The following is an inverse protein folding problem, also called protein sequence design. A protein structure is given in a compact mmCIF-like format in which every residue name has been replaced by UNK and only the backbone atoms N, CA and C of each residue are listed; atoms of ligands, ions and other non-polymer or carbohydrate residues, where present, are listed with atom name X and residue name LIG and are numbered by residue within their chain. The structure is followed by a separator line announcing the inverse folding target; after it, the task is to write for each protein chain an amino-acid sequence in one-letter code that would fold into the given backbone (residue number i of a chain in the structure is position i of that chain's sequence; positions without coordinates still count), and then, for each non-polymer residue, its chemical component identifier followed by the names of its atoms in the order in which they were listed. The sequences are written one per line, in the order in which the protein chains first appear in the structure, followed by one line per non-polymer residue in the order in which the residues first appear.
data_IF_618700805459
#
_entry.id   IF_618700805459
#
_cell.length_a   1.000
_cell.length_b   1.000
_cell.length_c   1.000
_cell.angle_alpha   90.00
_cell.angle_beta   90.00
_cell.angle_gamma   90.00
#
_symmetry.space_group_name_H-M   'P 1'
#
loop_
_entity.id
_entity.type
_entity.pdbx_description
1 polymer ?
#
# COMPACT_ATOMS: atom_id res chain seq x y z
N UNK A 1 53.74 -65.16 -38.30
CA UNK A 1 54.91 -64.16 -37.34
C UNK A 1 53.49 -62.43 -37.45
N UNK A 2 52.85 -62.55 -36.55
CA UNK A 2 52.07 -61.24 -35.79
C UNK A 2 50.88 -60.78 -36.57
N UNK A 3 49.68 -60.58 -36.69
CA UNK A 3 48.72 -60.06 -35.66
C UNK A 3 49.21 -58.85 -34.93
N UNK A 4 48.49 -57.76 -35.27
CA UNK A 4 48.42 -56.41 -34.66
C UNK A 4 47.01 -56.00 -35.10
N UNK A 5 46.15 -56.12 -34.28
CA UNK A 5 44.89 -55.06 -34.07
C UNK A 5 45.16 -53.80 -33.97
N UNK A 6 44.09 -53.19 -34.08
CA UNK A 6 44.78 -51.97 -33.55
C UNK A 6 43.01 -51.42 -32.89
N UNK A 7 43.30 -51.39 -31.76
CA UNK A 7 41.75 -51.11 -30.69
C UNK A 7 41.29 -49.97 -31.19
N UNK A 8 40.21 -49.67 -31.29
CA UNK A 8 39.06 -48.45 -31.28
C UNK A 8 38.94 -48.03 -29.86
N UNK A 9 38.88 -46.74 -29.23
CA UNK A 9 38.91 -45.98 -28.16
C UNK A 9 37.53 -46.37 -27.82
N UNK A 10 37.09 -46.66 -26.09
CA UNK A 10 36.28 -47.07 -25.78
C UNK A 10 35.42 -45.86 -25.37
N UNK A 11 34.06 -46.13 -26.13
CA UNK A 11 33.22 -44.85 -25.56
C UNK A 11 32.77 -44.34 -24.59
N UNK A 12 32.89 -43.37 -24.06
CA UNK A 12 32.99 -42.53 -22.39
C UNK A 12 31.53 -42.81 -22.11
N UNK A 13 31.26 -43.88 -21.09
CA UNK A 13 30.26 -44.23 -20.20
C UNK A 13 29.09 -43.53 -20.03
N UNK A 14 28.09 -43.36 -20.09
CA UNK A 14 26.65 -42.99 -19.73
C UNK A 14 26.57 -42.34 -18.42
N UNK A 15 27.28 -42.60 -17.88
CA UNK A 15 27.72 -42.10 -16.22
C UNK A 15 27.90 -40.74 -16.44
N UNK A 16 29.10 -40.47 -17.21
CA UNK A 16 29.76 -39.34 -17.08
C UNK A 16 29.03 -38.34 -17.60
N UNK A 17 27.60 -38.34 -18.72
CA UNK A 17 26.85 -37.66 -19.81
C UNK A 17 25.57 -37.37 -18.70
N UNK A 18 25.56 -38.21 -17.79
CA UNK A 18 24.56 -38.13 -16.47
C UNK A 18 24.63 -37.57 -15.17
N UNK A 19 25.98 -37.47 -14.73
CA UNK A 19 26.86 -36.14 -14.15
C UNK A 19 26.88 -34.83 -14.92
N UNK A 20 26.88 -34.45 -16.22
CA UNK A 20 26.65 -33.34 -16.83
C UNK A 20 25.48 -32.87 -16.60
N UNK A 21 24.78 -33.65 -16.75
CA UNK A 21 23.27 -33.04 -17.14
C UNK A 21 23.14 -32.95 -15.02
N UNK A 22 23.44 -33.03 -14.19
CA UNK A 22 23.08 -33.12 -13.14
C UNK A 22 23.23 -31.80 -12.80
N UNK A 23 24.58 -31.24 -13.21
CA UNK A 23 25.28 -29.89 -12.52
C UNK A 23 24.74 -29.04 -13.32
N UNK A 24 24.21 -28.89 -14.68
CA UNK A 24 23.37 -27.96 -15.70
C UNK A 24 21.96 -27.81 -14.57
N UNK A 25 21.24 -28.60 -14.06
CA UNK A 25 20.31 -28.60 -13.33
C UNK A 25 20.26 -28.02 -12.09
N UNK A 26 21.25 -28.61 -10.91
CA UNK A 26 22.06 -27.39 -9.93
C UNK A 26 22.14 -26.11 -10.34
N UNK A 27 23.01 -25.91 -11.52
CA UNK A 27 22.87 -24.30 -11.97
C UNK A 27 21.78 -23.82 -12.41
N UNK A 28 20.65 -23.95 -12.97
CA UNK A 28 19.46 -23.77 -13.07
C UNK A 28 18.37 -23.63 -11.99
N UNK A 29 19.12 -24.55 -10.94
CA UNK A 29 18.05 -24.16 -9.65
C UNK A 29 18.45 -23.12 -9.21
N UNK A 30 20.09 -22.77 -8.90
CA UNK A 30 20.47 -21.96 -8.27
C UNK A 30 20.36 -20.76 -8.96
N UNK A 31 20.44 -20.33 -10.36
CA UNK A 31 19.49 -19.53 -10.91
C UNK A 31 18.13 -18.91 -10.73
N UNK A 32 17.16 -20.30 -10.96
CA UNK A 32 15.76 -19.77 -10.00
C UNK A 32 16.23 -19.25 -8.75
N UNK A 33 16.65 -19.67 -8.08
CA UNK A 33 17.44 -19.22 -6.26
C UNK A 33 18.02 -17.60 -6.31
N UNK A 34 18.46 -17.26 -7.11
CA UNK A 34 18.92 -15.88 -7.67
C UNK A 34 18.13 -15.15 -8.06
N UNK A 35 17.05 -15.59 -9.19
CA UNK A 35 15.89 -14.43 -9.76
C UNK A 35 14.38 -14.80 -8.51
N UNK A 36 14.93 -15.24 -7.49
CA UNK A 36 13.74 -15.13 -6.43
C UNK A 36 14.71 -15.17 -5.35
N UNK A 37 15.87 -14.32 -5.14
CA UNK A 37 16.38 -12.82 -4.37
C UNK A 37 16.37 -11.94 -4.52
N UNK A 38 15.84 -11.49 -5.87
CA UNK A 38 15.72 -10.22 -6.04
C UNK A 38 14.46 -9.57 -5.16
N UNK A 39 15.15 -8.42 -4.39
CA UNK A 39 14.27 -8.29 -3.18
C UNK A 39 12.51 -8.13 -3.56
N UNK A 40 11.57 -8.58 -3.01
CA UNK A 40 10.31 -8.12 -3.12
C UNK A 40 10.07 -6.44 -3.39
N UNK A 41 9.79 -5.95 -4.95
CA UNK A 41 9.25 -5.11 -4.73
C UNK A 41 8.94 -4.42 -3.52
N UNK A 42 7.89 -4.58 -2.61
CA UNK A 42 7.07 -4.64 -1.56
C UNK A 42 8.19 -3.42 -0.43
N UNK A 43 9.51 -4.29 -0.47
CA UNK A 43 10.25 -3.75 0.28
C UNK A 43 11.08 -1.97 -0.01
N UNK A 44 10.60 -2.29 -1.49
CA UNK A 44 11.43 -0.73 -1.80
C UNK A 44 10.08 0.38 -2.11
N UNK A 45 9.12 -0.28 -1.63
CA UNK A 45 7.89 0.35 -2.33
C UNK A 45 7.14 1.09 -0.87
N UNK A 46 8.01 0.51 0.36
CA UNK A 46 7.28 0.71 1.39
C UNK A 46 8.57 1.80 1.86
N UNK A 47 9.68 2.21 1.11
CA UNK A 47 10.75 3.44 1.76
C UNK A 47 10.29 4.77 0.61
N UNK A 48 9.32 4.68 -0.16
CA UNK A 48 9.13 5.34 -1.46
C UNK A 48 7.53 6.26 -0.78
N UNK A 49 6.82 6.03 -0.02
CA UNK A 49 5.88 6.07 0.40
C UNK A 49 6.02 7.60 1.63
N UNK A 50 7.40 7.80 2.44
CA UNK A 50 7.34 9.01 2.96
C UNK A 50 7.94 9.74 2.19
N UNK A 51 8.15 10.56 1.21
CA UNK A 51 8.87 11.37 0.50
C UNK A 51 7.89 12.10 -0.54
N UNK A 52 6.56 12.47 0.11
CA UNK A 52 5.93 13.40 -0.12
C UNK A 52 6.19 14.70 -0.65
N UNK A 53 7.13 15.33 -1.88
CA UNK A 53 8.24 16.17 -1.73
C UNK A 53 7.18 17.57 -1.80
N UNK A 54 7.60 18.51 -0.87
CA UNK A 54 7.06 19.88 -0.74
C UNK A 54 6.70 19.93 -2.03
N UNK A 55 5.13 20.69 -2.24
CA UNK A 55 4.98 21.31 -3.66
C UNK A 55 5.69 22.93 -3.19
N UNK A 56 6.65 22.63 -4.17
CA UNK A 56 7.84 23.87 -4.68
C UNK A 56 7.44 24.74 -5.36
N UNK A 57 7.33 26.28 -5.19
CA UNK A 57 7.08 26.82 -6.61
C UNK A 57 7.75 27.13 -7.59
N UNK A 58 7.40 27.27 -8.64
CA UNK A 58 8.19 27.37 -10.17
C UNK A 58 9.24 28.15 -9.71
N UNK A 59 10.27 28.71 -10.09
CA UNK A 59 10.98 29.96 -9.46
C UNK A 59 10.63 31.17 -11.14
N UNK A 60 10.03 31.72 -10.88
CA UNK A 60 9.47 33.07 -12.07
C UNK A 60 7.80 33.63 -12.05
N UNK A 61 7.64 34.57 -12.55
CA UNK A 61 6.69 35.15 -12.92
C UNK A 61 5.71 34.29 -13.62
N UNK A 62 4.26 33.78 -12.98
CA UNK A 62 3.50 32.65 -13.26
C UNK A 62 3.70 31.56 -11.84
N UNK A 63 3.57 31.81 -10.97
CA UNK A 63 2.74 30.72 -10.08
C UNK A 63 2.08 29.38 -10.37
N UNK A 64 3.15 28.90 -10.67
CA UNK A 64 2.60 27.58 -10.69
C UNK A 64 3.41 26.54 -9.79
N UNK A 65 2.79 25.25 -9.32
CA UNK A 65 3.49 24.41 -8.17
C UNK A 65 4.61 23.24 -9.49
N UNK A 66 4.99 22.53 -8.60
CA UNK A 66 5.48 21.60 -9.46
C UNK A 66 5.58 19.81 -8.71
N UNK A 67 5.32 18.86 -9.26
CA UNK A 67 5.12 17.74 -8.27
C UNK A 67 6.24 16.78 -8.93
N UNK A 68 7.04 16.16 -8.16
CA UNK A 68 8.62 15.57 -8.42
C UNK A 68 7.55 14.25 -8.19
N UNK A 69 8.22 13.18 -9.00
CA UNK A 69 8.00 11.51 -9.44
C UNK A 69 9.16 11.02 -9.55
N UNK A 70 10.14 10.24 -8.09
CA UNK A 70 11.20 9.82 -8.30
C UNK A 70 11.13 8.61 -9.03
N UNK A 71 12.12 8.31 -9.48
CA UNK A 71 12.64 6.92 -10.25
C UNK A 71 11.30 6.38 -11.34
N UNK A 72 10.89 7.47 -11.75
CA UNK A 72 10.16 7.81 -13.00
C UNK A 72 10.30 8.46 -14.14
N UNK A 73 9.97 7.84 -15.26
CA UNK A 73 10.76 8.08 -16.68
C UNK A 73 9.46 8.09 -17.57
N UNK A 74 9.44 8.98 -18.48
CA UNK A 74 7.85 9.19 -19.46
C UNK A 74 8.34 7.83 -20.82
N UNK A 75 7.39 7.37 -20.58
CA UNK A 75 7.02 6.37 -21.68
C UNK A 75 7.45 7.11 -23.43
N UNK A 76 8.33 7.64 -23.55
CA UNK A 76 8.18 8.53 -25.02
C UNK A 76 7.17 7.55 -25.97
N UNK A 77 7.39 6.83 -26.36
CA UNK A 77 6.61 6.49 -27.52
C UNK A 77 4.54 6.30 -27.41
N UNK A 78 4.39 6.07 -26.05
CA UNK A 78 3.08 5.99 -26.09
C UNK A 78 2.48 7.35 -26.12
N UNK A 79 3.75 8.05 -25.24
CA UNK A 79 3.11 9.49 -24.56
C UNK A 79 2.76 10.46 -25.84
N UNK A 80 3.63 10.33 -27.09
CA UNK A 80 3.65 11.07 -27.81
C UNK A 80 2.37 10.35 -29.29
N UNK A 81 2.09 8.92 -29.20
CA UNK A 81 1.11 8.45 -29.43
C UNK A 81 -0.46 9.33 -29.00
N UNK A 82 -0.37 9.30 -27.68
CA UNK A 82 -1.19 10.21 -27.14
C UNK A 82 -1.62 11.48 -27.50
N UNK A 83 -0.76 12.34 -27.99
CA UNK A 83 -0.23 13.40 -28.84
C UNK A 83 0.61 14.51 -27.27
N UNK A 84 1.33 13.90 -26.64
CA UNK A 84 2.51 14.77 -26.00
C UNK A 84 3.50 14.89 -27.02
N UNK A 85 4.43 15.87 -26.65
CA UNK A 85 5.36 15.92 -28.19
C UNK A 85 6.85 17.06 -27.21
N UNK A 86 7.96 16.34 -27.61
CA UNK A 86 9.06 16.63 -27.15
C UNK A 86 9.17 17.91 -27.51
N UNK A 87 9.58 19.05 -26.78
CA UNK A 87 10.10 20.02 -26.75
C UNK A 87 11.54 20.36 -27.28
N UNK A 88 12.49 20.03 -25.99
CA UNK A 88 14.00 20.51 -26.63
C UNK A 88 14.65 19.62 -25.18
N UNK A 89 15.99 19.24 -25.36
CA UNK A 89 17.06 18.85 -24.42
C UNK A 89 17.91 20.18 -24.18
N UNK A 90 17.68 20.90 -22.96
CA UNK A 90 18.70 22.00 -22.42
C UNK A 90 19.71 21.18 -22.41
N UNK A 91 21.04 21.74 -23.09
CA UNK A 91 22.50 21.40 -22.73
C UNK A 91 22.74 21.11 -21.11
N UNK A 92 23.70 20.35 -20.85
CA UNK A 92 24.20 19.47 -19.70
C UNK A 92 23.71 20.63 -18.17
N UNK A 93 22.81 20.16 -17.73
CA UNK A 93 22.32 21.07 -16.67
C UNK A 93 23.10 20.13 -15.27
N UNK A 94 23.60 21.23 -14.46
CA UNK A 94 24.23 20.94 -13.11
C UNK A 94 23.54 20.44 -12.15
N UNK A 95 22.46 20.67 -12.09
CA UNK A 95 21.42 20.29 -11.60
C UNK A 95 20.22 19.46 -11.42
N UNK A 96 18.87 19.10 -10.61
CA UNK A 96 17.28 19.06 -11.29
C UNK A 96 16.89 20.23 -11.28
N UNK A 97 17.18 21.51 -10.52
CA UNK A 97 16.43 22.48 -9.85
C UNK A 97 16.62 23.45 -11.44
N UNK A 98 17.90 23.32 -12.02
CA UNK A 98 18.23 24.25 -13.44
C UNK A 98 16.95 23.23 -14.49
N UNK A 99 16.94 22.43 -14.44
CA UNK A 99 15.90 21.34 -15.56
C UNK A 99 14.60 21.73 -15.09
N UNK A 100 14.30 22.01 -14.25
CA UNK A 100 12.70 22.47 -13.52
C UNK A 100 12.73 24.16 -14.08
N UNK A 101 13.42 24.61 -13.85
CA UNK A 101 13.23 26.07 -13.93
C UNK A 101 13.80 26.43 -15.39
N UNK A 102 14.08 25.33 -16.46
CA UNK A 102 14.00 25.73 -17.74
C UNK A 102 12.52 25.06 -18.03
N UNK A 103 12.31 24.12 -17.70
CA UNK A 103 10.76 24.14 -17.97
C UNK A 103 9.98 24.88 -17.89
N UNK A 104 9.99 25.57 -16.25
CA UNK A 104 8.88 27.16 -15.64
C UNK A 104 9.11 28.32 -16.52
N UNK A 105 10.42 28.29 -17.18
CA UNK A 105 10.87 29.79 -18.34
C UNK A 105 9.70 28.80 -19.51
N UNK A 106 9.68 27.85 -20.09
CA UNK A 106 9.47 27.62 -21.43
C UNK A 106 7.34 27.08 -21.31
N UNK A 107 7.11 28.36 -21.96
CA UNK A 107 5.89 28.18 -22.00
C UNK A 107 4.89 27.02 -22.06
N UNK A 108 5.41 26.18 -22.88
CA UNK A 108 4.78 24.93 -23.34
C UNK A 108 4.95 23.81 -22.91
N UNK A 109 5.87 23.70 -21.41
CA UNK A 109 6.62 22.94 -20.86
C UNK A 109 5.59 22.43 -19.62
N UNK A 110 5.38 20.92 -20.10
CA UNK A 110 4.39 20.28 -18.40
C UNK A 110 5.21 19.51 -17.68
N UNK A 111 6.10 18.87 -18.60
CA UNK A 111 6.85 18.07 -17.32
C UNK A 111 8.44 18.12 -18.21
N UNK A 112 9.06 17.68 -17.11
CA UNK A 112 10.38 17.90 -16.94
C UNK A 112 11.24 16.84 -16.58
N UNK A 113 11.85 15.81 -17.55
CA UNK A 113 12.39 14.66 -16.67
C UNK A 113 14.22 14.64 -17.08
N UNK A 114 14.40 14.10 -15.88
CA UNK A 114 16.29 14.70 -15.08
C UNK A 114 16.99 12.73 -15.43
N UNK A 115 17.78 12.92 -16.17
CA UNK A 115 18.66 11.73 -16.18
C UNK A 115 19.94 11.41 -15.12
N UNK A 116 19.98 11.32 -14.31
CA UNK A 116 20.88 10.76 -13.29
C UNK A 116 22.14 9.99 -13.92
N UNK A 117 23.51 10.46 -13.90
CA UNK A 117 24.97 9.85 -14.58
C UNK A 117 24.61 8.93 -14.10
N UNK A 118 24.56 8.07 -14.85
CA UNK A 118 25.03 5.95 -14.96
C UNK A 118 26.58 5.90 -14.13
N UNK A 119 27.39 6.70 -14.16
CA UNK A 119 28.56 6.48 -13.21
C UNK A 119 29.21 7.92 -12.91
N UNK A 120 29.44 8.04 -11.47
CA UNK A 120 30.37 9.32 -11.41
C UNK A 120 32.15 9.32 -11.64
N UNK A 121 32.30 10.07 -13.02
CA UNK A 121 33.38 10.64 -12.48
C UNK A 121 33.75 11.94 -12.51
N UNK A 122 34.60 12.37 -12.33
CA UNK A 122 35.01 13.28 -12.05
C UNK A 122 35.61 14.10 -13.76
N UNK A 123 34.80 15.89 -13.88
CA UNK A 123 34.23 16.72 -13.08
C UNK A 123 33.07 16.93 -13.50
N UNK A 124 31.92 17.22 -12.46
CA UNK A 124 30.80 17.59 -12.41
C UNK A 124 29.46 16.98 -13.42
N UNK A 125 29.19 16.07 -12.32
CA UNK A 125 27.79 15.20 -13.14
C UNK A 125 26.81 16.37 -13.86
N UNK A 126 27.19 15.64 -15.08
CA UNK A 126 26.23 16.56 -16.20
C UNK A 126 24.93 15.72 -15.61
N UNK A 127 23.18 16.56 -15.97
CA UNK A 127 22.93 15.75 -15.39
C UNK A 127 21.76 15.70 -16.90
N UNK A 128 21.54 15.07 -17.91
CA UNK A 128 20.21 14.87 -18.50
C UNK A 128 19.10 15.46 -18.69
N UNK A 129 18.42 16.75 -19.25
CA UNK A 129 17.52 17.31 -19.03
C UNK A 129 16.66 16.92 -20.21
N UNK A 130 15.35 16.69 -20.48
CA UNK A 130 14.34 16.23 -21.55
C UNK A 130 13.50 17.22 -21.01
N UNK A 131 12.72 18.25 -21.80
CA UNK A 131 11.42 18.90 -21.56
C UNK A 131 10.05 18.66 -22.81
N UNK A 132 9.05 18.21 -22.25
CA UNK A 132 8.29 17.50 -22.62
C UNK A 132 6.89 18.35 -22.36
N UNK A 133 5.66 18.16 -23.25
CA UNK A 133 4.68 18.90 -23.18
C UNK A 133 3.51 17.61 -23.24
N UNK A 134 3.16 17.65 -22.66
CA UNK A 134 2.64 16.59 -22.20
C UNK A 134 0.87 16.90 -22.12
N UNK A 135 0.22 18.29 -22.48
CA UNK A 135 -0.59 19.28 -22.50
C UNK A 135 -1.34 18.70 -23.94
N UNK A 136 -2.29 17.42 -24.05
CA UNK A 136 -3.22 17.76 -25.56
C UNK A 136 -4.68 17.98 -24.78
N UNK A 137 -5.19 18.49 -25.93
CA UNK A 137 -7.20 18.87 -25.74
C UNK A 137 -7.34 19.56 -24.19
N UNK A 138 -6.09 19.73 -22.96
CA UNK A 138 -6.13 20.54 -21.96
C UNK A 138 -6.34 19.30 -20.83
N UNK A 139 -5.70 18.61 -21.37
CA UNK A 139 -5.26 16.99 -20.29
C UNK A 139 -3.78 16.97 -20.19
N UNK A 140 -3.18 15.70 -19.32
CA UNK A 140 -2.58 15.54 -18.95
C UNK A 140 -2.46 13.52 -20.04
N UNK A 141 -1.34 13.44 -21.17
CA UNK A 141 -2.24 12.52 -21.93
C UNK A 141 -0.15 11.82 -21.61
N UNK A 142 0.68 12.29 -20.95
CA UNK A 142 1.88 11.80 -20.96
C UNK A 142 1.65 10.32 -19.68
N UNK A 143 2.58 8.90 -20.66
CA UNK A 143 2.45 8.02 -19.81
C UNK A 143 3.72 7.69 -19.30
N UNK A 144 3.73 6.75 -17.99
CA UNK A 144 4.87 6.94 -17.24
C UNK A 144 5.19 5.72 -16.84
N UNK A 145 6.94 5.26 -16.53
CA UNK A 145 6.87 3.99 -15.81
C UNK A 145 7.77 4.17 -15.02
N UNK A 146 7.91 2.83 -14.18
CA UNK A 146 9.04 3.37 -13.34
C UNK A 146 10.62 2.55 -13.54
N UNK A 147 11.67 3.41 -13.75
CA UNK A 147 13.00 3.48 -13.95
C UNK A 147 14.05 3.81 -12.82
N UNK A 148 14.36 3.50 -12.42
CA UNK A 148 15.67 4.03 -11.72
C UNK A 148 16.78 4.83 -12.69
N UNK A 149 17.23 5.45 -11.55
CA UNK A 149 18.32 6.63 -12.76
C UNK A 149 17.50 7.99 -13.47
N UNK A 150 16.23 7.88 -13.38
CA UNK A 150 14.99 9.28 -14.27
C UNK A 150 14.41 9.46 -12.80
N UNK A 151 14.00 11.08 -13.03
CA UNK A 151 13.16 11.68 -12.28
C UNK A 151 12.30 12.31 -13.25
N UNK A 152 11.11 12.51 -13.06
CA UNK A 152 9.98 13.24 -13.50
C UNK A 152 9.20 14.54 -12.67
N UNK A 153 9.11 15.39 -13.34
CA UNK A 153 8.48 16.81 -12.66
C UNK A 153 7.57 16.99 -13.62
N UNK A 154 6.51 17.51 -12.95
CA UNK A 154 5.16 17.72 -13.56
C UNK A 154 4.39 19.14 -12.96
N UNK A 155 4.78 19.81 -14.28
CA UNK A 155 3.95 21.37 -13.43
C UNK A 155 2.39 21.86 -13.65
N UNK A 156 2.34 22.23 -12.73
CA UNK A 156 0.74 22.66 -12.86
C UNK A 156 0.52 24.51 -12.68
N UNK A 157 0.65 25.38 -14.32
CA UNK A 157 0.15 26.06 -14.46
C UNK A 157 -1.06 26.69 -14.27
N UNK A 158 -1.35 27.33 -13.23
CA UNK A 158 -2.72 28.44 -13.37
C UNK A 158 -2.56 29.24 -14.17
N UNK A 159 -3.59 29.54 -15.58
CA UNK A 159 -3.60 30.42 -16.09
C UNK A 159 -3.77 31.85 -15.39
N UNK A 160 -3.24 32.96 -15.42
CA UNK A 160 -3.64 33.69 -14.87
C UNK A 160 -5.20 34.18 -15.01
N UNK A 161 -5.26 34.82 -14.01
CA UNK A 161 -7.23 34.82 -13.50
C UNK A 161 -8.21 34.43 -13.93
N UNK A 162 -8.20 33.32 -13.61
CA UNK A 162 -10.05 32.39 -14.08
C UNK A 162 -10.06 31.73 -12.51
N UNK A 163 -10.50 32.94 -11.76
CA UNK A 163 -11.70 32.53 -10.18
C UNK A 163 -12.86 32.58 -11.00
N UNK A 164 -13.37 31.72 -11.69
CA UNK A 164 -14.74 30.93 -11.52
C UNK A 164 -15.20 30.04 -12.11
N UNK A 165 -15.78 28.97 -11.19
CA UNK A 165 -15.90 27.59 -11.22
C UNK A 165 -16.90 27.48 -12.27
N UNK A 166 -16.52 26.43 -13.17
CA UNK A 166 -17.07 25.13 -13.54
C UNK A 166 -16.20 23.91 -13.67
N UNK A 167 -16.07 23.25 -12.39
CA UNK A 167 -15.45 21.57 -13.06
C UNK A 167 -16.08 20.95 -13.91
N UNK A 168 -15.71 21.04 -15.17
CA UNK A 168 -16.10 19.98 -15.97
C UNK A 168 -14.85 19.47 -15.92
N UNK A 169 -14.61 18.18 -15.31
CA UNK A 169 -13.96 17.12 -14.82
C UNK A 169 -13.52 16.27 -16.50
N UNK A 170 -12.86 16.78 -16.75
CA UNK A 170 -12.35 16.27 -18.22
C UNK A 170 -11.40 14.32 -17.34
N UNK A 171 -12.29 13.46 -17.73
CA UNK A 171 -11.17 12.10 -16.93
C UNK A 171 -10.03 11.75 -17.59
N UNK A 172 -9.79 12.30 -15.89
CA UNK A 172 -8.04 11.93 -15.98
C UNK A 172 -7.89 10.41 -15.74
N UNK A 173 -6.56 10.06 -16.00
CA UNK A 173 -6.29 8.70 -15.98
C UNK A 173 -6.64 8.79 -14.20
N UNK A 174 -7.75 7.64 -13.68
CA UNK A 174 -8.42 8.12 -12.34
C UNK A 174 -6.85 7.10 -11.76
N UNK A 175 -6.32 7.92 -11.31
CA UNK A 175 -4.99 7.02 -10.88
C UNK A 175 -6.26 6.55 -9.25
N UNK A 176 -6.19 4.93 -9.14
CA UNK A 176 -6.71 4.11 -8.16
C UNK A 176 -6.02 4.27 -7.04
N UNK A 177 -6.78 4.90 -5.94
CA UNK A 177 -5.97 5.42 -5.03
C UNK A 177 -6.43 3.83 -3.86
N UNK A 178 -5.64 3.90 -2.57
CA UNK A 178 -5.74 2.90 -2.05
C UNK A 178 -6.97 2.63 -0.92
N UNK A 179 -7.72 1.92 -0.84
CA UNK A 179 -9.18 1.91 -0.25
C UNK A 179 -8.98 2.58 1.14
N UNK A 180 -10.23 3.06 1.85
CA UNK A 180 -10.39 3.65 3.02
C UNK A 180 -10.85 2.37 3.85
N UNK A 181 -10.15 1.57 4.54
CA UNK A 181 -10.63 1.05 5.96
C UNK A 181 -11.83 1.75 6.53
N UNK A 182 -12.90 1.50 7.31
CA UNK A 182 -13.24 2.12 8.20
C UNK A 182 -13.90 0.61 9.52
N UNK A 183 -13.20 0.00 10.39
CA UNK A 183 -13.70 -0.90 11.17
C UNK A 183 -15.03 -0.97 11.84
N UNK A 184 -15.20 0.88 11.77
CA UNK A 184 -16.12 1.28 12.76
C UNK A 184 -15.99 1.59 14.39
N UNK A 185 -16.86 2.05 15.17
CA UNK A 185 -16.71 2.74 16.36
C UNK A 185 -16.44 1.66 17.51
N UNK A 186 -15.44 1.92 18.45
CA UNK A 186 -15.08 1.12 19.95
C UNK A 186 -16.43 0.92 20.07
N UNK A 187 -16.49 -0.32 20.65
CA UNK A 187 -17.67 -0.56 21.74
C UNK A 187 -17.22 -1.25 23.16
N UNK A 188 -18.16 -0.98 23.82
CA UNK A 188 -18.29 -1.15 25.16
C UNK A 188 -19.43 -2.30 25.85
N UNK A 189 -18.99 -3.39 26.02
CA UNK A 189 -20.42 -4.11 26.64
C UNK A 189 -20.00 -4.67 28.41
N UNK A 190 -21.47 -4.68 28.43
CA UNK A 190 -21.51 -5.25 29.91
C UNK A 190 -21.65 -6.83 30.17
N UNK A 191 -21.62 -7.50 30.77
CA UNK A 191 -21.90 -8.60 31.25
C UNK A 191 -23.21 -8.43 31.55
N UNK A 192 -24.41 -9.43 31.41
CA UNK A 192 -23.98 -10.50 30.85
C UNK A 192 -23.80 -10.71 29.60
N UNK A 193 -24.13 -9.52 28.59
CA UNK A 193 -23.89 -9.14 27.25
C UNK A 193 -22.66 -9.70 26.41
N UNK A 194 -22.33 -10.83 25.81
CA UNK A 194 -20.92 -10.86 25.12
C UNK A 194 -20.65 -11.58 23.58
N UNK A 195 -21.61 -10.28 23.25
CA UNK A 195 -21.44 -10.75 21.90
C UNK A 195 -21.99 -9.16 21.09
N UNK A 196 -20.81 -9.03 19.77
CA UNK A 196 -21.40 -7.73 19.09
C UNK A 196 -21.44 -8.01 17.73
N UNK A 197 -21.61 -7.11 17.07
CA UNK A 197 -21.39 -7.23 15.72
C UNK A 197 -20.34 -5.75 15.04
N UNK A 198 -19.18 -5.94 14.71
CA UNK A 198 -18.13 -4.93 14.18
C UNK A 198 -18.73 -4.75 12.31
N UNK A 199 -19.01 -3.92 12.28
CA UNK A 199 -19.16 -3.62 11.07
C UNK A 199 -18.38 -2.27 10.10
N UNK A 200 -17.80 -3.38 9.22
CA UNK A 200 -17.03 -2.41 8.24
C UNK A 200 -17.21 -1.97 7.00
N UNK A 201 -18.51 -2.21 6.65
CA UNK A 201 -19.11 -2.06 4.91
C UNK A 201 -19.11 -0.30 4.95
N UNK A 202 -18.78 0.38 5.82
CA UNK A 202 -18.42 2.15 5.76
C UNK A 202 -17.60 2.11 5.66
N UNK A 203 -16.19 0.87 4.61
CA UNK A 203 -14.90 1.37 3.95
C UNK A 203 -15.27 1.77 2.50
N UNK A 204 -14.46 2.37 1.87
CA UNK A 204 -14.95 3.02 0.46
C UNK A 204 -13.34 3.19 -0.13
N UNK A 205 -13.89 2.42 -1.49
CA UNK A 205 -12.80 3.25 -2.80
C UNK A 205 -13.48 3.61 -3.94
N UNK A 206 -12.37 3.99 -4.58
CA UNK A 206 -12.88 5.21 -5.76
C UNK A 206 -13.04 3.90 -6.85
N UNK A 207 -12.52 2.73 -6.81
CA UNK A 207 -13.30 1.77 -7.94
C UNK A 207 -14.29 0.61 -6.89
N UNK A 208 -13.71 0.04 -6.49
CA UNK A 208 -14.41 -1.42 -5.45
C UNK A 208 -13.52 -1.71 -4.72
N UNK A 209 -14.07 -2.47 -3.60
CA UNK A 209 -13.01 -3.44 -2.89
C UNK A 209 -13.48 -4.66 -2.73
N UNK A 210 -12.76 -6.01 -2.75
CA UNK A 210 -13.17 -6.67 -3.40
C UNK A 210 -12.66 -7.99 -2.03
N UNK A 211 -12.36 -7.35 -1.40
CA UNK A 211 -12.23 -8.74 0.02
C UNK A 211 -12.36 -7.57 0.75
N UNK A 212 -12.64 -7.95 2.11
CA UNK A 212 -13.12 -7.87 3.43
C UNK A 212 -11.99 -8.75 4.31
N UNK A 213 -11.38 -8.63 5.05
CA UNK A 213 -10.55 -9.62 6.28
C UNK A 213 -10.17 -9.35 7.76
N UNK A 214 -10.79 -9.32 8.69
CA UNK A 214 -10.40 -9.52 10.48
C UNK A 214 -9.77 -10.30 10.65
N UNK A 215 -9.15 -9.79 11.41
CA UNK A 215 -8.09 -10.48 12.76
C UNK A 215 -8.07 -9.83 13.57
N UNK A 216 -7.56 -10.71 14.71
CA UNK A 216 -7.91 -10.48 16.30
C UNK A 216 -6.36 -10.22 16.68
N UNK A 217 -6.19 -8.99 16.90
CA UNK A 217 -5.17 -8.75 17.38
C UNK A 217 -4.42 -8.72 19.03
N UNK A 218 -4.98 -8.75 19.41
CA UNK A 218 -4.93 -8.45 20.71
C UNK A 218 -6.72 -9.12 21.84
N UNK A 219 -6.51 -9.76 22.88
CA UNK A 219 -7.31 -10.89 23.32
C UNK A 219 -7.27 -11.82 23.58
N UNK A 220 -8.60 -12.79 24.22
CA UNK A 220 -8.41 -14.02 24.79
C UNK A 220 -8.96 -14.56 23.02
N UNK A 221 -7.99 -15.89 22.72
CA UNK A 221 -7.89 -16.37 21.53
C UNK A 221 -9.47 -16.99 21.56
N UNK A 222 -10.23 -17.75 22.35
CA UNK A 222 -11.21 -18.03 22.40
C UNK A 222 -12.41 -17.99 22.21
N UNK A 223 -12.44 -16.33 21.78
CA UNK A 223 -13.89 -15.79 21.52
C UNK A 223 -13.97 -16.17 19.78
N UNK A 224 -15.46 -16.74 19.74
CA UNK A 224 -15.94 -17.33 18.56
C UNK A 224 -16.24 -16.12 17.54
N UNK A 225 -15.32 -15.91 16.69
CA UNK A 225 -15.59 -15.23 15.31
C UNK A 225 -16.19 -16.05 13.93
N UNK A 226 -17.04 -14.97 13.68
CA UNK A 226 -18.11 -15.42 12.49
C UNK A 226 -18.07 -14.44 11.15
N UNK A 227 -18.01 -14.47 10.21
CA UNK A 227 -18.35 -13.61 9.05
C UNK A 227 -19.87 -13.68 8.37
N UNK A 228 -20.79 -13.39 8.86
CA UNK A 228 -22.27 -14.00 8.29
C UNK A 228 -22.30 -13.28 6.86
N UNK A 229 -21.42 -11.99 6.56
CA UNK A 229 -21.58 -11.09 5.74
C UNK A 229 -20.28 -10.43 5.13
N UNK A 230 -19.74 -9.92 3.80
CA UNK A 230 -18.25 -9.31 3.98
C UNK A 230 -18.72 -8.28 4.16
N UNK A 231 -17.50 -8.20 5.11
CA UNK A 231 -17.86 -7.00 5.85
C UNK A 231 -17.54 -6.94 7.08
N UNK A 232 -18.41 -7.60 7.86
CA UNK A 232 -18.97 -7.91 8.51
C UNK A 232 -18.61 -8.91 9.74
N UNK A 233 -18.02 -8.56 11.21
CA UNK A 233 -17.56 -9.72 11.87
C UNK A 233 -18.73 -9.76 13.17
N UNK A 234 -19.25 -10.99 13.38
CA UNK A 234 -19.64 -11.24 14.13
C UNK A 234 -19.28 -11.68 15.43
N UNK A 235 -19.10 -11.44 16.82
CA UNK A 235 -18.29 -11.85 17.89
C UNK A 235 -19.35 -12.75 19.34
N UNK A 236 -18.82 -13.67 19.72
CA UNK A 236 -19.66 -14.39 20.33
C UNK A 236 -18.86 -14.56 21.11
N UNK A 237 -19.35 -15.07 22.88
CA UNK A 237 -18.49 -15.56 23.97
C UNK A 237 -17.34 -14.95 24.32
N UNK A 238 -17.78 -13.33 24.18
CA UNK A 238 -16.77 -12.46 25.01
C UNK A 238 -16.65 -12.25 26.27
N UNK A 239 -15.20 -12.97 26.71
CA UNK A 239 -15.03 -12.93 28.43
C UNK A 239 -14.76 -11.28 28.77
N UNK A 240 -14.83 -10.88 30.25
CA UNK A 240 -14.27 -9.36 30.47
C UNK A 240 -13.25 -9.41 30.11
N UNK A 241 -12.72 -8.29 29.96
CA UNK A 241 -11.21 -7.71 29.23
C UNK A 241 -11.30 -6.85 27.86
N UNK A 242 -10.46 -6.45 26.96
CA UNK A 242 -9.76 -5.64 25.93
C UNK A 242 -9.97 -6.53 24.82
N UNK A 243 -10.12 -6.33 23.71
CA UNK A 243 -9.84 -6.93 22.17
C UNK A 243 -9.74 -6.00 21.48
N UNK A 244 -8.83 -6.26 20.81
CA UNK A 244 -8.58 -5.48 19.34
C UNK A 244 -8.77 -6.08 18.34
N UNK A 245 -9.30 -5.76 17.50
CA UNK A 245 -9.71 -6.53 16.16
C UNK A 245 -9.52 -5.53 15.54
N UNK A 246 -8.39 -6.11 14.03
CA UNK A 246 -7.69 -5.21 12.39
C UNK A 246 -9.09 -5.34 11.26
N UNK A 247 -9.60 -4.92 10.47
CA UNK A 247 -10.00 -5.12 9.70
C UNK A 247 -8.96 -4.35 8.82
N UNK A 248 -8.92 -5.57 7.64
CA UNK A 248 -8.00 -5.48 6.29
C UNK A 248 -8.89 -5.71 5.35
N UNK A 249 -9.33 -4.21 3.95
CA UNK A 249 -10.08 -4.23 2.98
C UNK A 249 -9.07 -4.21 1.59
N UNK A 250 -9.25 -4.60 0.44
CA UNK A 250 -8.35 -4.73 -0.84
C UNK A 250 -9.54 -4.54 -1.66
N UNK A 251 -8.93 -3.80 -2.32
CA UNK A 251 -9.61 -3.09 -3.47
C UNK A 251 -9.34 -3.72 -5.15
N UNK A 252 -9.84 -3.86 -6.14
CA UNK A 252 -9.60 -4.23 -7.63
C UNK A 252 -8.08 -4.24 -8.03
N UNK A 253 -7.56 -3.33 -7.95
CA UNK A 253 -6.09 -3.48 -8.10
C UNK A 253 -5.16 -3.99 -7.14
N UNK A 254 -5.17 -4.38 -5.82
CA UNK A 254 -4.54 -5.33 -4.92
C UNK A 254 -3.92 -4.13 -3.88
N UNK A 255 -4.51 -3.09 -3.96
CA UNK A 255 -4.44 -2.25 -3.03
C UNK A 255 -4.81 -2.82 -1.66
N UNK A 256 -4.04 -2.09 -0.15
CA UNK A 256 -4.86 -2.76 0.75
C UNK A 256 -4.92 -1.68 2.50
N UNK A 257 -5.56 -1.51 2.44
CA UNK A 257 -5.50 -0.41 4.22
C UNK A 257 -5.81 -1.14 5.04
N UNK A 258 -5.76 -0.99 6.29
CA UNK A 258 -6.06 -1.84 7.59
C UNK A 258 -6.92 -0.69 8.72
N UNK A 259 -7.61 -1.12 9.36
CA UNK A 259 -7.87 -0.19 10.56
C UNK A 259 -8.31 -0.92 11.46
N UNK A 260 -8.38 -0.45 12.70
CA UNK A 260 -8.45 -1.29 14.41
C UNK A 260 -9.83 -0.84 14.64
N UNK A 261 -10.50 -1.89 15.48
CA UNK A 261 -11.41 -1.38 16.57
C UNK A 261 -11.68 -2.22 17.72
N UNK A 262 -11.70 -1.48 18.72
CA UNK A 262 -11.42 -2.04 20.21
C UNK A 262 -13.05 -2.40 20.91
N UNK A 263 -13.06 -3.78 21.32
CA UNK A 263 -14.28 -4.14 22.28
C UNK A 263 -13.82 -4.34 23.31
N UNK A 264 -14.20 -3.57 24.92
CA UNK A 264 -14.13 -3.56 25.54
C UNK A 264 -15.35 -4.12 26.58
N UNK A 265 -15.03 -5.19 27.26
CA UNK A 265 -16.20 -6.01 27.99
C UNK A 265 -15.44 -5.80 29.59
N UNK A 266 -16.94 -5.26 30.12
CA UNK A 266 -16.51 -4.99 31.89
C UNK A 266 -17.54 -5.83 32.06
N UNK A 267 -17.38 -6.03 33.36
CA UNK A 267 -18.17 -6.86 34.44
C UNK A 267 -19.75 -6.17 34.64
N UNK A 268 -20.42 -7.22 34.70
CA UNK A 268 -21.78 -6.81 35.19
C UNK A 268 -21.90 -5.70 36.35
N UNK A 269 -22.70 -4.24 36.11
CA UNK A 269 -22.84 -3.70 37.51
C UNK A 269 -23.52 -4.04 38.40
N UNK A 270 -23.18 -4.75 39.17
CA UNK A 270 -24.31 -5.32 40.15
C UNK A 270 -24.34 -3.78 41.06
N UNK A 271 -25.86 -3.01 41.05
CA UNK A 271 -26.28 -2.28 41.93
C UNK A 271 -26.41 -2.94 43.26
N UNK A 272 -25.36 -2.35 44.04
CA UNK A 272 -25.59 -2.75 45.88
C UNK A 272 -26.28 -1.36 45.95
N UNK A 273 -27.03 -1.36 46.04
CA UNK A 273 -27.97 -0.43 46.68
C UNK A 273 -29.80 -0.37 46.36
N UNK A 274 -30.25 -1.90 47.25
CA UNK A 274 -31.33 -1.59 48.44
C UNK A 274 -31.19 -1.50 50.00
N UNK A 275 -31.13 -1.55 50.44
CA UNK A 275 -30.88 -1.63 51.95
C UNK A 275 -31.88 -2.45 52.84
N UNK A 276 -31.48 -3.14 53.77
CA UNK A 276 -32.74 -3.02 54.87
C UNK A 276 -33.31 -2.22 55.61
N UNK A 277 -34.43 -2.56 55.41
CA UNK A 277 -35.37 -1.81 55.76
C UNK A 277 -36.44 -1.81 55.94
N UNK A 278 -37.02 -3.48 57.07
CA UNK A 278 -38.07 -3.80 57.54
C UNK A 278 -39.52 -4.21 57.18
N UNK A 279 -39.79 -5.37 56.97
CA UNK A 279 -41.31 -5.80 56.76
C UNK A 279 -41.10 -5.97 58.49
N UNK A 280 -42.08 -5.98 59.32
CA UNK A 280 -42.26 -6.37 60.81
C UNK A 280 -43.88 -6.71 60.22
N UNK A 281 -43.95 -7.74 60.28
CA UNK A 281 -45.49 -9.05 60.83
C UNK A 281 -45.23 -9.70 61.58
N UNK A 282 -46.07 -9.30 62.63
CA UNK A 282 -46.05 -9.45 64.36
C UNK A 282 -46.03 -11.17 64.55
N UNK A 283 -45.21 -11.23 65.44
CA UNK A 283 -45.69 -12.26 66.75
C UNK A 283 -46.14 -13.07 66.72
N UNK A 284 -45.57 -14.44 67.32
CA UNK A 284 -45.85 -15.47 68.43
C UNK A 284 -44.93 -15.95 68.82
N UNK A 285 -45.14 -15.82 70.30
CA UNK A 285 -44.44 -16.70 71.11
C UNK A 285 -44.56 -18.07 71.86
N UNK A 286 -43.30 -18.84 72.20
CA UNK A 286 -43.43 -19.57 72.82
C UNK A 286 -42.96 -20.91 71.79
N UNK A 287 -42.20 -22.10 72.05
CA UNK A 287 -41.92 -22.83 73.32
C UNK A 287 -40.99 -23.63 73.09
N UNK A 288 -39.98 -23.69 73.46
CA UNK A 288 -38.75 -24.34 74.74
C UNK A 288 -38.08 -25.28 74.87
N UNK A 289 -36.86 -25.29 75.59
CA UNK A 289 -36.02 -25.82 76.01
C UNK A 289 -36.37 -27.53 76.27
N UNK A 290 -35.72 -28.54 75.32
CA UNK A 290 -35.48 -30.17 76.39
C UNK A 290 -34.46 -30.50 75.78
N UNK A 291 -33.18 -30.71 76.01
CA UNK A 291 -32.38 -31.93 76.40
C UNK A 291 -32.37 -33.20 75.99
N UNK A 292 -31.72 -33.92 75.83
CA UNK A 292 -31.68 -35.44 75.57
C UNK A 292 -32.27 -36.12 75.04
N UNK A 293 -31.68 -37.14 73.75
CA UNK A 293 -31.04 -38.39 74.25
C UNK A 293 -30.14 -38.94 73.18
#
# INVERSE_FOLDING_TARGET
LASGRAALPPAAPLSELHAQLSGVEQLLEEFRRQLQQERPQEELELELRSGGSPQEDCPGPGGGGYSAMPDVIIRTKDSLAAGASFLLAPAAVRGWRQCVAACCSEPRCSVAVVELPRRPSPPAAVLGCYLFNCTARGRNVCKFALHRGYSSYSLSRTPDGAALATARASPGLEKDAPPLSKAGQDVVLHLPTDGVVLDGRESTDDHAIVQYEWALLQGDPSVDMKVPQSGTLKLSHLQEGTYTFQLTVMDTAGQRSSDNVSVTVLRAAYSTGDGCSICICSKREAKEFSETS
#
